data_IF_331329541684
#
_entry.id   IF_331329541684
#
_cell.length_a   1.000
_cell.length_b   1.000
_cell.length_c   1.000
_cell.angle_alpha   90.00
_cell.angle_beta   90.00
_cell.angle_gamma   90.00
#
_symmetry.space_group_name_H-M   'P 1'
#
loop_
_entity.id
_entity.type
_entity.pdbx_description
1 polymer ?
#
# COMPACT_ATOMS: atom_id res chain seq x y z
N UNK A 1 4.66 41.13 4.25
CA UNK A 1 4.98 40.41 5.63
C UNK A 1 3.41 39.50 5.47
N UNK A 2 3.37 38.95 5.82
CA UNK A 2 2.10 37.72 6.30
C UNK A 2 2.30 36.88 7.65
N UNK A 3 1.50 37.37 9.23
CA UNK A 3 1.33 36.48 10.12
C UNK A 3 1.03 35.41 9.92
N UNK A 4 1.44 34.27 10.76
CA UNK A 4 1.03 32.93 11.01
C UNK A 4 -0.41 32.64 10.47
N UNK A 5 -1.43 33.47 11.52
CA UNK A 5 -2.35 33.39 11.23
C UNK A 5 -3.63 33.41 10.00
N UNK A 6 -2.42 34.33 8.88
CA UNK A 6 -2.95 34.79 7.77
C UNK A 6 -2.63 33.71 6.54
N UNK A 7 -2.01 32.53 7.21
CA UNK A 7 -1.51 31.50 6.16
C UNK A 7 -2.29 30.24 6.20
N UNK A 8 -2.65 29.49 4.89
CA UNK A 8 -2.97 28.43 5.10
C UNK A 8 -2.69 27.43 5.43
N UNK A 9 -3.00 26.46 5.88
CA UNK A 9 -2.89 25.37 6.29
C UNK A 9 -1.27 24.32 5.49
N UNK A 10 -1.99 24.40 4.09
CA UNK A 10 -0.25 23.82 3.20
C UNK A 10 0.62 25.32 3.26
N UNK A 11 0.48 25.96 3.48
CA UNK A 11 1.42 27.15 3.76
C UNK A 11 2.04 27.45 4.86
N UNK A 12 1.39 27.01 6.19
CA UNK A 12 1.93 26.99 7.20
C UNK A 12 2.89 25.62 7.50
N UNK A 13 2.53 24.25 6.86
CA UNK A 13 3.19 23.37 6.98
C UNK A 13 4.57 23.06 5.94
N UNK A 14 4.17 24.06 5.03
CA UNK A 14 5.62 24.52 4.45
C UNK A 14 6.63 25.22 5.04
N UNK A 15 6.16 26.13 5.56
CA UNK A 15 7.39 27.30 7.00
C UNK A 15 7.78 26.08 7.77
N UNK A 16 7.11 25.32 8.49
CA UNK A 16 7.00 24.50 9.50
C UNK A 16 8.17 23.28 9.05
N UNK A 17 8.13 23.19 7.93
CA UNK A 17 9.33 21.90 7.09
C UNK A 17 10.40 22.92 6.80
N UNK A 18 10.13 24.07 6.15
CA UNK A 18 11.65 25.27 5.64
C UNK A 18 12.29 25.27 7.49
N UNK A 19 11.49 26.09 8.14
CA UNK A 19 11.93 25.79 9.71
C UNK A 19 12.90 25.30 10.01
N UNK A 20 12.54 23.70 10.05
CA UNK A 20 13.46 22.27 10.57
C UNK A 20 14.29 22.25 9.33
N UNK A 21 14.60 22.27 8.32
CA UNK A 21 15.81 22.29 7.48
C UNK A 21 16.99 23.36 7.17
N UNK A 22 16.61 24.22 8.20
CA UNK A 22 17.37 25.66 8.38
C UNK A 22 18.75 25.09 8.95
N UNK A 23 18.63 24.03 10.26
CA UNK A 23 19.76 23.62 10.76
C UNK A 23 20.42 22.28 10.32
N UNK A 24 20.12 21.98 8.51
CA UNK A 24 20.92 20.74 7.92
C UNK A 24 20.40 19.69 8.46
N UNK A 25 19.33 19.08 9.30
CA UNK A 25 19.32 17.71 9.92
C UNK A 25 19.15 16.88 9.12
N UNK A 26 19.89 15.59 9.96
CA UNK A 26 20.28 14.28 8.90
C UNK A 26 18.67 13.60 8.97
N UNK A 27 18.34 14.17 10.11
CA UNK A 27 16.65 13.13 10.08
C UNK A 27 15.86 14.70 10.09
N UNK A 28 14.61 14.05 9.77
CA UNK A 28 13.62 15.24 9.58
C UNK A 28 12.27 14.23 9.87
N UNK A 29 11.87 14.80 11.27
CA UNK A 29 10.69 13.73 11.66
C UNK A 29 9.56 15.04 11.44
N UNK A 30 8.35 14.02 10.82
CA UNK A 30 7.17 14.55 10.31
C UNK A 30 5.96 13.75 11.61
N UNK A 31 5.19 14.13 12.10
CA UNK A 31 4.51 13.93 13.02
C UNK A 31 2.85 14.67 12.55
N UNK A 32 2.04 13.92 12.00
CA UNK A 32 1.22 14.22 11.46
C UNK A 32 0.96 15.23 10.49
N UNK A 33 1.76 15.51 10.00
CA UNK A 33 2.26 16.65 8.87
C UNK A 33 0.98 16.87 8.16
N UNK A 34 0.06 15.93 7.52
CA UNK A 34 -1.04 16.14 6.68
C UNK A 34 -2.61 15.91 7.30
N UNK A 35 -2.44 15.33 8.49
CA UNK A 35 -3.77 15.43 8.80
C UNK A 35 -4.99 16.08 9.13
N UNK A 36 -4.55 17.30 8.79
CA UNK A 36 -5.67 18.71 8.72
C UNK A 36 -5.63 19.29 7.68
N UNK A 37 -5.15 18.75 6.86
CA UNK A 37 -5.24 19.18 4.83
C UNK A 37 -6.00 18.38 4.07
N UNK A 38 -6.44 19.05 3.31
CA UNK A 38 -7.45 18.61 1.98
C UNK A 38 -6.43 17.58 1.63
N UNK A 39 -6.88 16.58 0.55
CA UNK A 39 -6.22 15.70 -0.41
C UNK A 39 -5.32 16.10 -1.08
N UNK A 40 -5.90 17.54 -2.10
CA UNK A 40 -4.46 17.92 -3.19
C UNK A 40 -3.43 18.56 -2.44
N UNK A 41 -3.43 19.71 -1.04
CA UNK A 41 -2.50 19.90 -0.47
C UNK A 41 -1.29 19.26 0.34
N UNK A 42 -2.66 17.84 0.57
CA UNK A 42 -1.79 16.45 1.01
C UNK A 42 -1.02 15.83 0.12
N UNK A 43 -1.43 16.12 -0.78
CA UNK A 43 -0.21 15.42 -2.31
C UNK A 43 0.83 16.48 -2.08
N UNK A 44 0.61 17.78 -2.59
CA UNK A 44 1.80 18.64 -2.42
C UNK A 44 2.71 18.68 -1.80
N UNK A 45 2.32 18.25 -0.37
CA UNK A 45 3.49 18.35 0.95
C UNK A 45 3.94 16.80 0.82
N UNK A 46 3.54 15.78 0.26
CA UNK A 46 4.12 14.26 0.54
C UNK A 46 5.27 14.67 -0.76
N UNK A 47 4.78 15.35 -1.93
CA UNK A 47 5.68 15.42 -3.15
C UNK A 47 6.61 16.10 -2.59
N UNK A 48 6.89 17.46 -1.79
CA UNK A 48 7.67 18.17 -1.38
C UNK A 48 8.75 17.88 -0.78
N UNK A 49 8.51 16.47 0.37
CA UNK A 49 9.21 15.90 1.30
C UNK A 49 9.76 14.56 0.59
N UNK A 50 9.60 14.26 -0.48
CA UNK A 50 9.86 13.37 -1.46
C UNK A 50 11.41 13.89 -2.52
N UNK A 51 10.72 15.61 -2.34
CA UNK A 51 11.88 16.23 -3.38
C UNK A 51 13.02 16.53 -2.43
N UNK A 52 12.84 16.80 -1.22
CA UNK A 52 13.75 16.99 0.17
C UNK A 52 14.46 15.92 0.55
N UNK A 53 14.06 14.61 0.88
CA UNK A 53 14.61 13.67 0.83
C UNK A 53 15.84 13.29 0.04
N UNK A 54 15.01 13.46 -1.67
CA UNK A 54 16.38 13.51 -2.86
C UNK A 54 17.17 14.18 -2.73
N UNK A 55 16.92 15.40 -2.57
CA UNK A 55 18.32 16.46 -2.91
C UNK A 55 19.15 16.78 -1.70
N UNK A 56 18.43 16.75 -0.47
CA UNK A 56 19.54 16.91 0.96
C UNK A 56 19.80 15.43 1.24
N UNK A 57 19.55 14.20 0.82
CA UNK A 57 20.15 13.06 1.31
C UNK A 57 19.42 12.88 2.39
N UNK A 58 18.16 13.35 3.56
CA UNK A 58 18.32 13.16 4.37
C UNK A 58 17.26 12.25 5.22
N UNK A 59 17.46 11.48 6.00
CA UNK A 59 16.02 10.60 6.39
C UNK A 59 14.72 11.33 7.14
N UNK A 60 13.59 10.69 6.20
CA UNK A 60 12.99 11.89 6.76
C UNK A 60 12.21 10.05 7.38
N UNK A 61 11.16 10.26 8.60
CA UNK A 61 10.40 9.63 9.62
C UNK A 61 8.94 10.22 9.39
N UNK A 62 7.95 9.62 9.30
CA UNK A 62 6.74 9.91 8.86
C UNK A 62 5.46 9.53 9.95
N UNK A 63 5.16 9.92 11.05
CA UNK A 63 4.37 9.16 11.85
C UNK A 63 3.14 9.67 11.49
N UNK A 64 2.03 8.39 11.21
CA UNK A 64 0.76 8.76 10.54
C UNK A 64 -0.44 7.82 10.90
N UNK A 65 -1.38 7.89 11.08
CA UNK A 65 -2.37 6.73 10.71
C UNK A 65 -3.01 6.84 9.51
N UNK A 66 -2.80 8.18 8.50
CA UNK A 66 -3.01 7.69 7.08
C UNK A 66 -2.40 7.03 5.92
N UNK A 67 -3.26 5.57 5.96
CA UNK A 67 -2.53 4.75 4.92
C UNK A 67 -2.00 5.62 3.50
N UNK A 68 -2.90 6.10 3.21
CA UNK A 68 -2.35 6.89 1.57
C UNK A 68 -0.89 7.34 1.57
N UNK A 69 -0.84 8.35 2.81
CA UNK A 69 0.48 8.68 3.07
C UNK A 69 2.09 7.51 2.89
N UNK A 70 1.54 6.43 3.63
CA UNK A 70 2.23 5.84 3.58
C UNK A 70 2.79 4.85 2.77
N UNK A 71 1.89 4.59 1.86
CA UNK A 71 1.71 3.84 0.24
C UNK A 71 2.72 5.21 -0.83
N UNK A 72 2.21 6.07 -0.51
CA UNK A 72 2.99 6.98 -1.55
C UNK A 72 4.60 7.53 -1.40
N UNK A 73 5.01 8.13 -0.50
CA UNK A 73 6.42 8.27 -0.14
C UNK A 73 7.13 7.19 1.08
N UNK A 74 6.45 6.28 2.32
CA UNK A 74 7.51 5.86 2.36
C UNK A 74 8.22 4.16 1.93
N UNK A 75 9.44 4.35 2.19
CA UNK A 75 10.21 2.74 1.31
C UNK A 75 10.09 1.91 2.57
N UNK A 76 9.51 1.94 3.71
CA UNK A 76 9.93 1.59 5.16
C UNK A 76 8.68 1.45 6.15
N UNK A 77 8.15 0.46 6.65
CA UNK A 77 7.30 0.79 7.43
C UNK A 77 7.20 0.06 8.88
N UNK A 78 6.72 0.55 10.01
CA UNK A 78 6.80 0.36 11.18
C UNK A 78 5.73 0.45 11.93
N UNK A 79 4.81 -0.73 11.98
CA UNK A 79 3.11 -0.97 12.78
C UNK A 79 3.52 -0.59 14.12
N UNK A 80 3.08 0.31 14.82
CA UNK A 80 3.18 0.16 16.59
C UNK A 80 1.88 0.64 16.95
N UNK A 81 1.82 -0.29 18.24
CA UNK A 81 0.80 -0.59 18.88
C UNK A 81 0.81 -0.93 20.47
N UNK A 82 0.01 -0.41 21.26
CA UNK A 82 0.60 -0.46 23.11
C UNK A 82 1.97 0.45 23.18
N UNK A 83 2.36 0.83 22.43
CA UNK A 83 4.28 1.29 22.27
C UNK A 83 5.19 0.38 22.06
N UNK A 84 4.47 -0.74 21.22
CA UNK A 84 5.34 -1.55 20.65
C UNK A 84 5.31 -1.64 19.40
N UNK A 85 6.68 -2.43 18.47
CA UNK A 85 6.49 -2.51 17.58
C UNK A 85 5.79 -4.03 16.81
N UNK A 86 5.01 -3.56 16.43
CA UNK A 86 4.39 -5.20 16.04
C UNK A 86 5.31 -6.01 14.73
N UNK A 87 5.50 -4.83 13.90
CA UNK A 87 6.30 -5.60 12.54
C UNK A 87 6.40 -4.71 11.89
N UNK A 88 7.46 -4.48 11.37
CA UNK A 88 8.58 -3.57 10.49
C UNK A 88 8.73 -4.57 8.85
N UNK A 89 8.50 -3.54 8.08
CA UNK A 89 9.11 -4.11 6.41
C UNK A 89 8.77 -2.91 5.44
N UNK A 90 9.13 -3.41 4.19
CA UNK A 90 8.56 -2.74 3.13
C UNK A 90 6.89 -2.13 2.83
N UNK A 91 6.41 -1.53 2.53
CA UNK A 91 4.92 -1.57 2.79
C UNK A 91 4.26 -2.00 2.16
N UNK A 92 4.82 -2.55 0.78
CA UNK A 92 4.19 -3.84 -0.49
C UNK A 92 3.74 -5.61 0.50
N UNK A 93 4.73 -5.34 1.01
CA UNK A 93 4.71 -6.59 2.39
C UNK A 93 3.92 -6.62 3.01
N UNK A 94 3.99 -5.37 3.80
CA UNK A 94 2.83 -5.57 4.35
C UNK A 94 1.17 -5.29 4.70
N UNK A 95 1.54 -4.79 3.08
CA UNK A 95 0.04 -3.99 2.58
C UNK A 95 -0.94 -5.30 1.92
N UNK A 96 -0.04 -5.88 1.01
CA UNK A 96 -0.20 -6.90 -0.15
C UNK A 96 -0.51 -8.13 0.18
N UNK A 97 0.08 -8.62 1.60
CA UNK A 97 0.06 -9.65 2.14
C UNK A 97 0.33 -9.74 3.71
N UNK A 98 -0.83 -9.27 4.26
CA UNK A 98 -0.31 -8.43 5.84
C UNK A 98 -0.11 -9.92 6.51
N UNK A 99 0.58 -10.37 7.46
CA UNK A 99 0.41 -10.79 7.97
C UNK A 99 -1.03 -10.72 9.49
N UNK A 100 -1.89 -11.94 9.82
CA UNK A 100 -2.50 -11.81 10.80
C UNK A 100 -3.03 -10.55 11.83
N UNK A 101 -1.72 -10.09 12.43
CA UNK A 101 -1.58 -8.78 13.35
C UNK A 101 -1.69 -7.82 12.34
N UNK A 102 -1.13 -7.65 11.47
CA UNK A 102 -1.13 -6.83 10.32
C UNK A 102 -3.23 -6.04 9.85
N UNK A 103 -3.16 -7.56 9.53
CA UNK A 103 -4.48 -7.85 9.26
C UNK A 103 -6.00 -7.18 10.01
N UNK A 104 -5.39 -7.73 11.22
CA UNK A 104 -6.19 -7.02 12.47
C UNK A 104 -6.21 -5.94 12.99
N UNK A 105 -4.99 -5.34 12.72
CA UNK A 105 -4.92 -3.97 12.75
C UNK A 105 -5.30 -2.75 11.61
N UNK A 106 -4.87 -3.26 10.55
CA UNK A 106 -5.55 -2.48 9.35
C UNK A 106 -6.94 -2.61 8.83
N UNK A 107 -7.76 -3.08 9.58
CA UNK A 107 -9.04 -3.96 9.09
C UNK A 107 -9.64 -4.95 8.48
N UNK A 108 -9.97 -5.94 8.43
CA UNK A 108 -10.52 -6.88 7.74
C UNK A 108 -12.00 -6.10 7.22
N UNK A 109 -11.66 -6.17 5.53
CA UNK A 109 -12.53 -5.91 4.92
C UNK A 109 -13.26 -7.34 5.16
N UNK A 110 -14.81 -7.63 5.82
CA UNK A 110 -15.55 -8.56 5.79
C UNK A 110 -15.83 -9.29 3.83
N UNK A 111 -15.10 -10.37 3.46
CA UNK A 111 -14.71 -10.78 2.44
C UNK A 111 -16.40 -11.33 2.52
N UNK A 112 -17.22 -11.36 1.67
CA UNK A 112 -18.47 -11.82 1.58
C UNK A 112 -18.14 -12.93 0.01
N UNK A 113 -17.93 -14.26 0.35
CA UNK A 113 -17.07 -14.94 -0.55
C UNK A 113 -18.17 -15.90 -1.20
N UNK A 114 -18.66 -16.24 -2.13
CA UNK A 114 -19.20 -17.17 -2.74
C UNK A 114 -18.86 -18.92 -1.75
N UNK A 115 -19.83 -19.64 -1.40
CA UNK A 115 -19.64 -20.54 -1.08
C UNK A 115 -19.72 -22.05 -1.39
N UNK A 116 -19.60 -21.82 -2.90
CA UNK A 116 -19.72 -22.71 -3.69
C UNK A 116 -18.41 -22.58 -4.76
N UNK A 117 -17.59 -23.57 -4.79
CA UNK A 117 -16.40 -23.31 -5.76
C UNK A 117 -15.45 -23.09 -4.68
N UNK A 118 -14.30 -22.63 -5.00
CA UNK A 118 -13.02 -22.73 -4.72
C UNK A 118 -12.40 -20.83 -4.49
N UNK A 119 -12.74 -20.75 -3.45
CA UNK A 119 -11.72 -19.24 -3.19
C UNK A 119 -10.23 -18.73 -3.45
N UNK A 120 -9.90 -18.25 -4.27
CA UNK A 120 -8.44 -18.22 -4.62
C UNK A 120 -8.31 -16.88 -4.60
N UNK A 121 -7.28 -15.90 -3.84
CA UNK A 121 -6.57 -15.07 -3.91
C UNK A 121 -5.28 -15.08 -4.09
N UNK A 122 -4.99 -13.79 -5.38
CA UNK A 122 -3.87 -13.85 -5.82
C UNK A 122 -3.34 -12.01 -5.26
N UNK A 123 -2.10 -12.33 -5.54
CA UNK A 123 -1.29 -11.27 -4.71
C UNK A 123 -0.20 -10.87 -6.10
N UNK A 124 -0.35 -9.59 -6.59
CA UNK A 124 0.39 -8.85 -7.45
C UNK A 124 1.38 -7.62 -6.56
N UNK A 125 2.40 -8.01 -7.09
CA UNK A 125 3.70 -7.05 -6.65
C UNK A 125 4.24 -6.90 -7.98
N UNK A 126 5.59 -6.15 -7.64
CA UNK A 126 6.13 -5.26 -8.96
C UNK A 126 6.47 -6.84 -9.84
N UNK A 127 7.10 -7.40 -9.20
CA UNK A 127 7.96 -8.65 -9.04
C UNK A 127 7.31 -9.70 -10.46
N UNK A 128 5.90 -9.28 -10.19
CA UNK A 128 5.25 -10.58 -10.83
C UNK A 128 3.64 -9.77 -11.53
N UNK A 129 3.52 -8.55 -11.46
CA UNK A 129 2.24 -8.03 -12.12
C UNK A 129 2.86 -7.47 -13.82
N UNK A 130 1.89 -8.14 -14.40
CA UNK A 130 1.71 -8.23 -15.69
C UNK A 130 0.68 -8.59 -16.25
N UNK A 131 0.32 -7.46 -17.15
CA UNK A 131 -0.48 -6.32 -17.53
C UNK A 131 -1.86 -7.95 -18.04
N UNK A 132 -1.54 -8.78 -18.60
CA UNK A 132 -2.64 -10.05 -18.94
C UNK A 132 -2.48 -11.05 -18.22
N UNK A 133 -2.16 -10.96 -17.13
CA UNK A 133 -1.87 -12.70 -15.83
C UNK A 133 -3.61 -13.08 -15.89
N UNK A 134 -4.32 -12.11 -15.69
CA UNK A 134 -6.26 -12.76 -15.15
C UNK A 134 -6.81 -13.45 -17.17
N UNK A 135 -6.28 -12.76 -18.02
CA UNK A 135 -6.72 -13.13 -19.02
C UNK A 135 -5.88 -14.19 -19.52
N UNK A 136 -5.13 -14.15 -19.50
CA UNK A 136 -4.20 -15.52 -19.72
C UNK A 136 -4.24 -16.72 -19.16
N UNK A 137 -4.46 -16.49 -17.96
CA UNK A 137 -4.88 -17.57 -16.87
C UNK A 137 -6.24 -18.22 -17.58
N UNK A 138 -7.25 -17.45 -17.84
CA UNK A 138 -8.36 -18.10 -18.63
C UNK A 138 -8.35 -18.44 -20.10
N UNK A 139 -7.49 -17.98 -20.67
CA UNK A 139 -7.44 -18.44 -21.94
C UNK A 139 -6.54 -19.66 -22.26
N UNK A 140 -5.09 -19.41 -21.62
CA UNK A 140 -4.67 -21.05 -20.83
C UNK A 140 -5.00 -22.25 -20.74
N UNK A 141 -5.79 -22.10 -19.80
CA UNK A 141 -6.69 -23.12 -19.13
C UNK A 141 -8.22 -23.31 -19.66
N UNK A 142 -8.62 -22.39 -20.68
CA UNK A 142 -9.97 -22.63 -20.79
C UNK A 142 -10.82 -23.11 -19.83
N UNK A 143 -10.85 -22.16 -19.01
CA UNK A 143 -11.96 -22.00 -17.54
C UNK A 143 -12.57 -20.37 -17.32
N UNK A 144 -13.88 -20.86 -17.04
CA UNK A 144 -14.24 -19.35 -16.69
C UNK A 144 -14.21 -19.52 -14.43
N UNK A 145 -14.35 -18.25 -14.20
CA UNK A 145 -14.09 -17.55 -12.99
C UNK A 145 -14.68 -16.57 -12.73
N UNK A 146 -15.30 -16.29 -11.44
CA UNK A 146 -15.73 -14.94 -10.71
C UNK A 146 -15.11 -14.38 -10.30
N UNK A 147 -14.94 -12.79 -10.75
CA UNK A 147 -14.34 -12.09 -9.40
C UNK A 147 -14.95 -11.62 -8.59
N UNK A 148 -14.34 -11.93 -7.22
CA UNK A 148 -15.16 -11.78 -6.78
C UNK A 148 -14.63 -10.40 -5.71
N UNK A 149 -13.92 -10.08 -5.29
CA UNK A 149 -12.99 -9.10 -4.79
C UNK A 149 -11.79 -8.17 -5.78
N UNK A 150 -11.36 -7.34 -6.21
CA UNK A 150 -9.98 -6.64 -6.34
C UNK A 150 -9.76 -5.68 -5.55
N UNK A 151 -8.68 -5.53 -4.97
CA UNK A 151 -8.12 -4.12 -4.29
C UNK A 151 -6.39 -4.33 -5.06
N UNK A 152 -6.23 -3.17 -6.06
CA UNK A 152 -5.19 -2.66 -6.86
C UNK A 152 -5.11 -1.77 -6.14
N UNK A 153 -3.81 -1.31 -5.97
CA UNK A 153 -3.15 0.16 -5.32
C UNK A 153 -2.10 0.90 -5.88
N UNK A 154 -1.63 2.07 -5.99
CA UNK A 154 -0.53 2.48 -6.42
C UNK A 154 0.37 2.63 -5.01
N UNK A 155 1.22 2.25 -4.91
CA UNK A 155 2.73 2.44 -4.03
C UNK A 155 3.86 2.85 -4.69
N UNK A 156 3.65 4.14 -4.75
CA UNK A 156 5.30 4.65 -4.81
C UNK A 156 5.33 4.54 -6.80
N UNK A 157 4.25 4.82 -7.17
CA UNK A 157 4.30 4.67 -8.99
C UNK A 157 3.80 3.05 -9.62
N UNK A 158 3.91 1.90 -8.30
CA UNK A 158 3.73 0.54 -8.86
C UNK A 158 2.64 0.41 -8.57
N UNK A 159 1.14 -0.16 -9.47
CA UNK A 159 0.05 -0.90 -9.04
C UNK A 159 0.20 -2.31 -8.70
N UNK A 160 -0.13 -2.56 -7.12
CA UNK A 160 0.33 -4.13 -6.53
C UNK A 160 -0.96 -3.68 -5.75
N UNK A 161 -1.38 -4.88 -5.14
CA UNK A 161 -3.20 -5.32 -4.89
C UNK A 161 -3.07 -6.79 -4.56
N UNK A 162 -4.05 -7.49 -4.43
CA UNK A 162 -4.62 -8.46 -4.43
C UNK A 162 -6.10 -8.94 -5.47
N UNK A 163 -6.15 -9.70 -5.61
CA UNK A 163 -7.79 -10.33 -6.59
C UNK A 163 -7.75 -11.34 -5.77
N UNK A 164 -9.21 -11.30 -5.76
CA UNK A 164 -10.15 -13.15 -5.38
C UNK A 164 -10.62 -13.59 -6.53
N UNK A 165 -10.92 -14.68 -6.96
CA UNK A 165 -11.20 -15.21 -7.82
C UNK A 165 -12.24 -16.07 -6.88
N UNK A 166 -13.75 -16.68 -7.99
CA UNK A 166 -14.15 -17.91 -7.56
C UNK A 166 -13.72 -19.06 -8.64
N UNK A 167 -13.19 -20.49 -8.58
CA UNK A 167 -13.12 -21.06 -9.64
C UNK A 167 -14.50 -22.70 -9.32
N UNK A 168 -14.41 -23.25 -10.36
CA UNK A 168 -14.45 -24.62 -9.97
C UNK A 168 -14.15 -25.39 -9.43
N UNK A 169 -14.12 -26.59 -8.31
CA UNK A 169 -13.29 -27.07 -7.49
C UNK A 169 -12.61 -27.82 -8.82
N UNK A 170 -12.93 -28.86 -9.53
CA UNK A 170 -12.24 -29.93 -10.71
C UNK A 170 -10.97 -28.69 -11.38
N UNK A 171 -11.34 -27.18 -11.53
CA UNK A 171 -9.92 -26.52 -12.14
C UNK A 171 -8.92 -26.03 -11.21
N UNK A 172 -9.24 -26.20 -9.71
CA UNK A 172 -8.14 -25.72 -8.86
C UNK A 172 -6.65 -26.58 -8.92
N UNK A 173 -6.25 -27.64 -9.36
CA UNK A 173 -4.96 -27.50 -9.67
C UNK A 173 -4.30 -27.42 -10.49
N UNK A 174 -5.54 -27.66 -11.70
CA UNK A 174 -4.78 -27.01 -12.84
C UNK A 174 -4.54 -25.08 -12.66
N UNK A 175 -5.22 -24.56 -12.07
CA UNK A 175 -4.97 -22.97 -11.83
C UNK A 175 -3.72 -22.48 -11.04
N UNK A 176 -3.64 -23.33 -9.99
CA UNK A 176 -2.57 -23.33 -8.76
C UNK A 176 -1.18 -23.95 -9.55
N UNK A 177 -1.36 -24.92 -11.01
CA UNK A 177 0.46 -25.23 -11.46
C UNK A 177 0.15 -23.89 -12.34
N UNK A 178 -0.76 -23.50 -12.88
CA UNK A 178 -0.52 -21.95 -13.33
C UNK A 178 0.54 -21.02 -13.09
N UNK A 179 0.05 -20.56 -11.79
CA UNK A 179 0.01 -19.55 -11.15
C UNK A 179 1.67 -19.57 -10.34
N UNK A 180 1.89 -20.76 -9.94
CA UNK A 180 3.16 -21.32 -9.59
C UNK A 180 4.23 -21.41 -11.08
N UNK A 181 4.02 -21.53 -12.35
CA UNK A 181 4.56 -21.48 -13.14
C UNK A 181 5.24 -20.20 -13.70
N UNK A 182 4.02 -19.51 -13.50
CA UNK A 182 4.15 -17.54 -14.06
C UNK A 182 4.19 -16.92 -12.47
N UNK A 183 4.95 -17.56 -11.41
CA UNK A 183 5.42 -17.19 -10.17
C UNK A 183 4.30 -16.08 -9.93
N UNK A 184 3.39 -16.40 -9.23
CA UNK A 184 2.19 -15.15 -9.11
C UNK A 184 1.71 -15.97 -7.52
N UNK A 185 1.97 -15.59 -6.15
CA UNK A 185 1.87 -15.19 -5.30
C UNK A 185 0.31 -15.85 -4.98
N UNK A 186 0.01 -17.24 -4.31
CA UNK A 186 -1.45 -17.19 -4.21
C UNK A 186 -1.56 -18.21 -2.91
N UNK A 187 -3.13 -18.04 -2.51
CA UNK A 187 -3.61 -18.84 -1.46
C UNK A 187 -5.12 -19.15 -1.37
N UNK A 188 -5.81 -20.77 -1.53
CA UNK A 188 -7.08 -20.79 -0.98
C UNK A 188 -7.17 -20.34 0.25
N UNK A 189 -8.81 -19.40 -0.06
CA UNK A 189 -9.33 -18.58 1.24
C UNK A 189 -10.85 -19.61 1.35
N UNK A 190 -11.07 -19.75 2.36
CA UNK A 190 -12.28 -20.41 3.01
C UNK A 190 -13.45 -19.12 3.18
#
# INVERSE_FOLDING_TARGET
QAYPRQLSGGQKQRVAIARALVLNPEILLCDEATSALDPQITRDILNLLLKINKEMNITIVVVTHQMEVIKQICNKVAFLKDGRVLSVGKPEELFVAPNQEIQKFVGDDIEILPQTGKNIKLFFTNNNSKSHTITQLARTLDINFDICQGKLENFRGSMMGSLIINIDEKDLQAVGNYLNQEKITWEEIV
#
